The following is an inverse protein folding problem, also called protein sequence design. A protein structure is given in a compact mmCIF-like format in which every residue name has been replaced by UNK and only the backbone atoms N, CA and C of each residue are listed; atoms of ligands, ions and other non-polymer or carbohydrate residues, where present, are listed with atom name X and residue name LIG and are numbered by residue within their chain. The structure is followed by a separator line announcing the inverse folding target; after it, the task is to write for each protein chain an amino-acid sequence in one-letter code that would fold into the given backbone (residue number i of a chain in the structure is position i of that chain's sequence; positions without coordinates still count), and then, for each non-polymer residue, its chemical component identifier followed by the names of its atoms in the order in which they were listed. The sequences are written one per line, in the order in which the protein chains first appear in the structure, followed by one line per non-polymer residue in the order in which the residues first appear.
data_IF_007357997389
#
_entry.id   IF_007357997389
#
_cell.length_a   1.000
_cell.length_b   1.000
_cell.length_c   1.000
_cell.angle_alpha   90.00
_cell.angle_beta   90.00
_cell.angle_gamma   90.00
#
_symmetry.space_group_name_H-M   'P 1'
#
loop_
_entity.id
_entity.type
_entity.pdbx_description
1 polymer ?
#
# COMPACT_ATOMS: atom_id res chain seq x y z
N UNK A 1 -12.75 -0.30 -10.43
CA UNK A 1 -13.07 0.91 -10.86
C UNK A 1 -11.98 1.49 -11.73
N UNK A 2 -10.70 0.96 -11.25
CA UNK A 2 -9.45 1.99 -11.51
C UNK A 2 -9.19 1.98 -12.72
N UNK A 3 -8.70 0.79 -13.81
CA UNK A 3 -8.86 0.00 -15.03
C UNK A 3 -10.05 0.57 -15.48
N UNK A 4 -11.01 0.34 -15.55
CA UNK A 4 -12.22 0.37 -16.61
C UNK A 4 -13.22 1.54 -16.28
N UNK A 5 -12.78 2.50 -15.37
CA UNK A 5 -13.48 3.81 -15.22
C UNK A 5 -12.60 5.02 -15.22
N UNK A 6 -11.85 4.94 -14.23
CA UNK A 6 -10.74 5.92 -13.81
C UNK A 6 -9.80 6.51 -14.79
N UNK A 7 -8.96 5.34 -15.68
CA UNK A 7 -8.10 5.02 -16.58
C UNK A 7 -8.57 5.61 -17.81
N UNK A 8 -9.58 5.34 -18.31
CA UNK A 8 -10.39 5.59 -19.20
C UNK A 8 -11.06 7.12 -19.44
N UNK A 9 -11.04 7.87 -18.29
CA UNK A 9 -11.32 8.80 -18.23
C UNK A 9 -12.70 9.16 -18.04
N UNK A 10 -13.44 8.17 -17.50
CA UNK A 10 -15.14 8.21 -16.91
C UNK A 10 -15.06 8.78 -15.39
N UNK A 11 -14.10 9.15 -14.89
CA UNK A 11 -14.25 9.62 -13.37
C UNK A 11 -12.94 10.01 -13.05
N UNK A 12 -13.19 11.44 -12.53
CA UNK A 12 -12.21 12.26 -11.59
C UNK A 12 -11.25 11.70 -10.83
N UNK A 13 -11.79 10.94 -9.92
CA UNK A 13 -11.63 10.55 -8.99
C UNK A 13 -11.60 8.76 -8.56
N UNK A 14 -10.47 7.93 -8.14
CA UNK A 14 -10.67 6.56 -7.84
C UNK A 14 -10.23 6.36 -6.56
N UNK A 15 -10.64 5.62 -5.62
CA UNK A 15 -9.79 4.83 -4.51
C UNK A 15 -8.62 4.02 -4.69
N UNK A 16 -7.69 4.60 -4.26
CA UNK A 16 -6.02 3.55 -4.98
C UNK A 16 -5.43 3.68 -3.44
N UNK A 17 -4.06 3.78 -3.70
CA UNK A 17 -2.40 3.07 -2.60
C UNK A 17 -2.32 5.20 -3.41
N UNK A 18 -1.89 5.60 -1.76
CA UNK A 18 -0.94 6.80 -2.70
C UNK A 18 -0.13 6.68 -3.38
N UNK A 19 0.76 5.89 -3.28
CA UNK A 19 1.89 5.33 -4.06
C UNK A 19 1.60 4.68 -5.87
N UNK A 20 -0.07 4.76 -6.01
CA UNK A 20 -0.28 4.90 -7.40
C UNK A 20 0.55 5.14 -8.64
N UNK A 21 0.52 6.67 -8.15
CA UNK A 21 1.08 7.52 -8.94
C UNK A 21 2.51 7.46 -9.54
N UNK A 22 3.13 7.07 -8.61
CA UNK A 22 4.78 6.31 -8.82
C UNK A 22 4.40 5.19 -9.52
N UNK A 23 3.46 4.19 -9.85
CA UNK A 23 3.48 3.22 -10.79
C UNK A 23 3.34 3.52 -12.46
N UNK A 24 2.61 4.59 -12.55
CA UNK A 24 2.36 5.66 -13.54
C UNK A 24 3.90 6.87 -13.90
N UNK A 25 4.55 6.76 -13.29
CA UNK A 25 6.05 7.58 -13.71
C UNK A 25 6.77 6.49 -14.19
N UNK A 26 6.87 5.65 -13.27
CA UNK A 26 8.12 4.25 -13.12
C UNK A 26 7.74 3.68 -14.74
N UNK A 27 6.22 3.73 -15.40
CA UNK A 27 6.12 2.38 -16.49
C UNK A 27 5.45 3.06 -17.51
N UNK A 28 4.53 4.31 -17.45
CA UNK A 28 3.80 4.43 -18.61
C UNK A 28 4.65 6.47 -18.77
N UNK A 29 5.58 6.56 -18.23
CA UNK A 29 6.39 7.86 -18.04
C UNK A 29 4.97 9.41 -17.66
N UNK A 30 4.02 8.84 -17.62
CA UNK A 30 2.94 9.54 -16.85
C UNK A 30 3.23 10.69 -15.51
N UNK A 31 2.96 12.18 -15.55
CA UNK A 31 2.96 12.90 -14.56
C UNK A 31 1.41 13.23 -14.14
N UNK A 32 0.20 12.46 -14.90
CA UNK A 32 -1.12 13.17 -15.26
C UNK A 32 -1.60 12.77 -13.44
N UNK A 33 -1.30 11.60 -12.78
CA UNK A 33 -1.95 11.54 -12.13
C UNK A 33 -1.36 11.96 -10.32
N UNK A 34 -2.29 12.19 -9.35
CA UNK A 34 -1.93 12.42 -8.08
C UNK A 34 -2.68 11.83 -6.66
N UNK A 35 -2.01 11.45 -5.58
CA UNK A 35 -2.40 11.45 -4.77
C UNK A 35 -3.44 12.35 -3.99
N UNK A 36 -4.02 12.23 -3.16
CA UNK A 36 -5.16 13.17 -2.73
C UNK A 36 -4.30 13.15 -0.81
N UNK A 37 -3.83 13.67 -0.34
CA UNK A 37 -3.64 13.93 0.98
C UNK A 37 -4.54 14.72 1.80
N UNK A 38 -5.20 13.93 2.52
CA UNK A 38 -6.09 14.25 3.31
C UNK A 38 -5.81 15.42 4.90
N UNK A 39 -6.40 16.26 5.23
CA UNK A 39 -6.02 17.12 6.31
C UNK A 39 -6.54 16.23 7.51
N UNK A 40 -6.99 14.98 7.33
CA UNK A 40 -7.92 14.17 8.74
C UNK A 40 -6.65 12.93 8.61
N UNK A 41 -5.68 12.85 7.76
CA UNK A 41 -4.50 11.85 7.17
C UNK A 41 -5.14 10.89 6.18
N UNK A 42 -4.39 10.23 5.96
CA UNK A 42 -4.84 8.78 4.55
C UNK A 42 -4.39 7.32 5.79
N UNK A 43 -5.32 6.66 5.19
CA UNK A 43 -5.57 5.25 5.98
C UNK A 43 -4.04 4.64 6.16
N UNK A 44 -3.10 4.24 7.16
CA UNK A 44 -1.87 3.32 6.58
C UNK A 44 -2.49 1.47 6.26
N UNK A 45 -2.26 1.29 5.32
CA UNK A 45 -2.32 -0.44 5.10
C UNK A 45 -0.74 -1.16 5.25
N UNK A 46 -0.39 -1.86 6.34
CA UNK A 46 0.36 -2.62 6.99
C UNK A 46 0.47 -4.24 6.49
N UNK A 47 1.19 -4.83 5.28
CA UNK A 47 1.25 -6.06 5.08
C UNK A 47 1.91 -6.90 5.85
N UNK A 48 1.60 -8.03 6.52
CA UNK A 48 2.13 -8.76 7.46
C UNK A 48 2.14 -10.40 6.75
N UNK A 49 3.61 -10.92 7.40
CA UNK A 49 3.63 -11.94 7.03
C UNK A 49 4.62 -13.36 8.22
N UNK A 50 3.42 -13.97 8.50
CA UNK A 50 3.59 -15.16 9.92
C UNK A 50 3.84 -16.38 9.31
N UNK A 51 3.97 -17.60 10.52
CA UNK A 51 4.09 -18.71 9.89
C UNK A 51 3.09 -19.23 10.36
N UNK A 52 2.64 -20.14 9.67
CA UNK A 52 1.41 -20.96 10.41
C UNK A 52 1.78 -22.06 11.29
N UNK A 53 1.05 -22.30 12.24
CA UNK A 53 0.80 -23.50 13.57
C UNK A 53 1.34 -24.55 13.01
N UNK A 54 0.49 -24.86 12.40
CA UNK A 54 0.79 -26.24 11.70
C UNK A 54 1.87 -26.60 10.59
N UNK A 55 3.08 -25.14 10.72
CA UNK A 55 3.82 -25.21 9.16
C UNK A 55 4.76 -26.74 9.59
N UNK A 56 5.24 -27.31 9.06
CA UNK A 56 6.30 -28.72 9.19
C UNK A 56 7.86 -27.87 8.89
N UNK A 57 7.63 -26.89 8.30
CA UNK A 57 8.93 -26.78 8.17
C UNK A 57 8.99 -25.35 8.71
N UNK A 58 9.33 -25.04 9.83
CA UNK A 58 9.28 -23.62 10.73
C UNK A 58 10.65 -23.12 10.90
N UNK A 59 11.76 -23.81 10.72
CA UNK A 59 13.38 -23.34 10.44
C UNK A 59 13.25 -22.35 9.37
N UNK A 60 13.15 -23.28 7.83
CA UNK A 60 13.47 -22.86 6.85
C UNK A 60 12.22 -21.58 6.95
N UNK A 61 10.64 -21.33 7.20
CA UNK A 61 9.67 -20.12 7.11
C UNK A 61 10.57 -19.16 7.65
N UNK A 62 11.29 -19.38 9.04
CA UNK A 62 11.74 -18.54 9.71
C UNK A 62 12.96 -17.65 9.51
N UNK A 63 13.92 -18.39 8.56
CA UNK A 63 14.97 -17.96 7.83
C UNK A 63 14.02 -17.08 6.67
N UNK A 64 12.96 -17.06 5.95
CA UNK A 64 12.48 -16.59 4.85
C UNK A 64 11.63 -15.30 5.37
N UNK A 65 11.12 -15.39 6.52
CA UNK A 65 11.17 -14.22 7.60
C UNK A 65 11.67 -13.33 7.70
N UNK A 66 13.05 -13.98 8.15
CA UNK A 66 14.54 -12.71 7.97
C UNK A 66 14.87 -12.16 6.78
N UNK A 67 14.49 -13.25 5.88
CA UNK A 67 15.29 -12.55 4.74
C UNK A 67 14.28 -11.96 3.76
N UNK A 68 13.26 -11.58 4.05
CA UNK A 68 11.93 -10.61 3.71
C UNK A 68 11.87 -9.31 4.48
N UNK A 69 12.77 -9.54 5.51
CA UNK A 69 13.27 -7.76 6.19
C UNK A 69 14.50 -7.47 5.99
N UNK A 70 15.10 -8.37 4.72
CA UNK A 70 16.81 -7.91 4.42
C UNK A 70 16.67 -6.78 3.06
N UNK A 71 17.75 -6.09 3.39
CA UNK A 71 17.82 -4.92 2.13
C UNK A 71 17.64 -5.82 1.27
N UNK A 72 17.92 -6.61 0.21
CA UNK A 72 18.35 -7.18 -1.12
C UNK A 72 16.25 -7.62 -1.28
N UNK A 73 15.31 -7.98 -0.68
CA UNK A 73 14.17 -8.22 -0.42
C UNK A 73 13.65 -6.82 -0.59
N UNK A 74 13.88 -5.98 0.44
CA UNK A 74 13.06 -4.64 0.76
C UNK A 74 13.53 -4.16 -0.55
N UNK A 75 14.11 -3.59 -0.84
CA UNK A 75 14.65 -2.74 -2.30
C UNK A 75 13.80 -3.52 -3.41
N UNK A 76 13.27 -4.49 -3.64
CA UNK A 76 12.64 -5.11 -5.12
C UNK A 76 11.06 -4.68 -4.61
N UNK A 77 10.12 -4.26 -3.45
CA UNK A 77 9.27 -4.13 -3.29
C UNK A 77 8.56 -2.81 -3.44
N UNK A 78 9.35 -1.57 -4.02
CA UNK A 78 8.80 -0.09 -4.63
C UNK A 78 8.48 -0.47 -6.35
N UNK A 79 9.21 -1.57 -6.91
CA UNK A 79 9.14 -1.41 -8.24
C UNK A 79 8.26 -3.07 -8.62
N UNK A 80 7.92 -3.65 -8.08
CA UNK A 80 6.96 -4.68 -7.61
C UNK A 80 5.89 -4.92 -6.86
N UNK A 81 5.82 -4.66 -6.16
CA UNK A 81 4.44 -4.42 -5.48
C UNK A 81 3.96 -3.00 -5.44
N UNK A 82 4.63 -1.77 -5.66
CA UNK A 82 4.27 -0.41 -5.53
C UNK A 82 4.05 -0.03 -4.00
N UNK A 83 4.67 -0.62 -3.12
CA UNK A 83 5.09 -0.24 -1.99
C UNK A 83 5.61 0.42 -1.06
N UNK A 84 5.67 1.27 -0.04
CA UNK A 84 6.86 1.28 1.00
C UNK A 84 7.70 0.50 1.57
N UNK A 85 8.83 0.27 1.33
CA UNK A 85 9.36 -0.76 2.07
C UNK A 85 9.64 -0.64 3.88
N UNK A 86 9.35 -1.61 4.56
CA UNK A 86 8.93 -1.53 6.27
C UNK A 86 10.82 -1.44 6.33
N UNK A 87 11.86 -0.92 5.96
CA UNK A 87 13.05 -0.79 6.57
C UNK A 87 13.37 0.30 5.23
N UNK A 88 14.20 1.11 6.31
CA UNK A 88 15.16 2.48 5.24
C UNK A 88 16.34 1.69 4.18
N UNK A 89 16.06 1.56 3.07
CA UNK A 89 16.43 1.26 2.08
C UNK A 89 17.87 2.14 1.21
N UNK A 90 17.90 3.61 2.07
CA UNK A 90 18.25 4.20 1.40
C UNK A 90 18.26 5.33 0.10
N UNK A 91 19.24 5.65 -0.49
CA UNK A 91 19.17 5.42 -2.21
C UNK A 91 18.52 4.89 -3.29
N UNK A 92 18.36 3.89 -2.71
CA UNK A 92 17.54 2.41 -3.99
C UNK A 92 16.24 2.38 -3.88
N UNK A 93 15.40 3.35 -3.25
CA UNK A 93 14.26 4.12 -3.50
C UNK A 93 13.88 4.60 -4.90
N UNK A 94 13.43 3.59 -5.97
CA UNK A 94 12.94 4.73 -7.20
C UNK A 94 12.84 6.19 -7.03
N UNK A 95 13.77 6.94 -8.43
CA UNK A 95 12.93 8.24 -8.41
C UNK A 95 11.55 8.75 -8.33
N UNK A 96 11.06 7.80 -8.89
CA UNK A 96 8.83 8.27 -8.93
C UNK A 96 8.99 8.61 -7.31
N UNK A 97 9.52 7.67 -6.48
CA UNK A 97 8.90 8.34 -5.02
C UNK A 97 8.98 9.27 -4.43
N UNK A 98 10.22 10.07 -5.10
CA UNK A 98 10.73 11.73 -4.68
C UNK A 98 9.67 12.51 -5.42
N UNK A 99 8.52 11.87 -6.33
CA UNK A 99 7.89 12.92 -7.22
C UNK A 99 6.27 12.48 -6.83
N UNK A 100 6.29 11.84 -5.93
CA UNK A 100 4.76 12.06 -5.50
C UNK A 100 4.27 12.40 -4.21
N UNK A 101 3.30 12.22 -3.38
CA UNK A 101 2.57 13.30 -2.40
C UNK A 101 3.10 11.96 -1.35
N UNK A 102 3.65 12.34 -0.07
CA UNK A 102 3.56 11.31 0.89
C UNK A 102 2.55 12.31 1.45
N UNK A 103 1.62 11.01 2.64
CA UNK A 103 0.93 11.48 3.68
C UNK A 103 1.49 12.32 4.72
N UNK A 104 0.99 13.25 5.29
CA UNK A 104 1.54 13.74 6.69
C UNK A 104 1.43 13.08 8.08
N UNK A 105 -0.20 12.56 7.59
CA UNK A 105 -0.66 12.04 8.45
C UNK A 105 -1.22 10.48 8.63
N UNK A 106 -0.35 9.49 8.87
CA UNK A 106 -1.09 7.86 8.53
C UNK A 106 -2.09 7.89 9.29
N UNK A 107 -3.26 7.31 8.85
CA UNK A 107 -4.51 7.05 10.42
C UNK A 107 -3.92 5.55 10.83
N UNK A 108 -4.57 5.50 11.56
CA UNK A 108 -4.55 3.93 12.27
C UNK A 108 -5.64 4.03 13.21
N UNK A 109 -6.59 2.92 13.34
CA UNK A 109 -7.88 2.35 13.37
C UNK A 109 -7.34 1.53 14.77
N UNK A 110 -7.53 1.80 16.08
CA UNK A 110 -7.77 0.89 17.25
C UNK A 110 -8.16 -0.61 16.68
N UNK A 111 -7.63 -1.77 16.46
CA UNK A 111 -8.04 -2.72 16.31
C UNK A 111 -9.28 -3.58 16.89
N UNK A 112 -9.58 -3.01 18.44
CA UNK A 112 -10.63 -3.14 19.03
C UNK A 112 -12.07 -2.66 18.23
N UNK A 113 -11.74 -1.18 17.98
CA UNK A 113 -12.40 -0.51 17.25
C UNK A 113 -12.87 -0.97 16.10
N UNK A 114 -12.28 -1.63 14.81
CA UNK A 114 -12.03 -2.49 13.40
C UNK A 114 -13.05 -3.03 14.02
N UNK A 115 -12.91 -4.32 14.83
CA UNK A 115 -13.25 -5.61 15.28
C UNK A 115 -14.68 -5.05 15.34
N UNK A 116 -14.84 -4.18 16.18
CA UNK A 116 -16.35 -4.08 16.62
C UNK A 116 -17.46 -3.48 15.65
N UNK A 117 -17.02 -2.29 14.14
CA UNK A 117 -17.82 -2.21 13.79
C UNK A 117 -18.02 -2.18 12.08
N UNK A 118 -16.57 -3.26 12.06
CA UNK A 118 -16.07 -3.23 10.26
C UNK A 118 -17.38 -4.07 9.68
N UNK A 119 -18.30 -4.72 10.23
CA UNK A 119 -19.74 -5.34 9.21
C UNK A 119 -20.51 -4.28 8.91
N UNK A 120 -20.87 -2.94 9.90
CA UNK A 120 -21.83 -2.10 10.28
C UNK A 120 -21.06 -1.54 8.76
N UNK A 121 -19.61 -1.07 9.03
CA UNK A 121 -19.08 0.12 7.88
C UNK A 121 -19.04 -0.54 6.18
N UNK A 122 -18.87 -2.14 6.50
CA UNK A 122 -19.01 -2.37 4.92
C UNK A 122 -20.38 -2.39 4.72
N UNK A 123 -21.57 -2.64 5.28
CA UNK A 123 -22.89 -2.70 5.28
C UNK A 123 -23.12 -0.54 4.69
N UNK A 124 -22.71 -0.31 5.44
CA UNK A 124 -22.76 0.90 5.06
C UNK A 124 -21.79 1.88 3.78
N UNK A 125 -20.90 1.23 3.04
CA UNK A 125 -20.43 1.19 2.09
C UNK A 125 -20.96 0.76 0.99
N UNK A 126 -21.62 -0.64 1.21
CA UNK A 126 -22.28 -1.14 0.16
C UNK A 126 -23.90 -0.34 -0.10
N UNK A 127 -24.45 0.58 0.90
CA UNK A 127 -25.63 1.22 0.98
C UNK A 127 -25.21 2.48 0.14
N UNK A 128 -24.29 3.18 0.84
CA UNK A 128 -23.48 4.53 -0.18
C UNK A 128 -23.35 4.24 -1.84
N UNK A 129 -22.98 2.99 -2.71
CA UNK A 129 -21.99 2.99 -3.94
C UNK A 129 -23.28 2.51 -4.82
#
# INVERSE_FOLDING_TARGET
AYYNIFLPGEADLVLSYTTSPAAHIMFDESYDYSAINFTEGNYLSIEFAGILKSSKNKDAASNFLKFILSNEFQSVIPTTNIMYPVINIKDQLPEAYSKIAIPDKPLQIDPIILNKNKEKWIDEWLNAS
#
